data_IF_499490536649
#
_entry.id   IF_499490536649
#
_cell.length_a   1.000
_cell.length_b   1.000
_cell.length_c   1.000
_cell.angle_alpha   90.00
_cell.angle_beta   90.00
_cell.angle_gamma   90.00
#
_symmetry.space_group_name_H-M   'P 1'
#
loop_
_entity.id
_entity.type
_entity.pdbx_description
1 polymer ?
#
# COMPACT_ATOMS: atom_id res chain seq x y z
N UNK A 1 -1.33 -17.99 -28.72
CA UNK A 1 -2.69 -16.48 -28.97
C UNK A 1 -3.35 -16.81 -27.57
N UNK A 2 -4.32 -17.96 -27.28
CA UNK A 2 -5.29 -18.35 -26.22
C UNK A 2 -4.40 -17.75 -24.83
N UNK A 3 -2.98 -18.48 -24.73
CA UNK A 3 -2.42 -17.78 -23.77
C UNK A 3 -2.55 -16.22 -22.90
N UNK A 4 -1.97 -15.55 -24.19
CA UNK A 4 -1.74 -13.95 -24.12
C UNK A 4 -3.30 -13.47 -23.49
N UNK A 5 -4.59 -13.92 -24.61
CA UNK A 5 -5.49 -13.45 -24.22
C UNK A 5 -5.92 -13.72 -22.64
N UNK A 6 -5.55 -15.10 -21.91
CA UNK A 6 -5.94 -15.56 -20.91
C UNK A 6 -4.68 -14.85 -19.76
N UNK A 7 -3.55 -14.29 -19.89
CA UNK A 7 -3.34 -13.02 -19.05
C UNK A 7 -3.61 -12.03 -19.05
N UNK A 8 -4.26 -11.49 -19.87
CA UNK A 8 -4.70 -9.75 -20.05
C UNK A 8 -6.09 -10.10 -19.36
N UNK A 9 -6.71 -10.96 -19.88
CA UNK A 9 -7.78 -11.03 -18.87
C UNK A 9 -7.83 -11.07 -17.22
N UNK A 10 -6.60 -11.99 -16.62
CA UNK A 10 -6.45 -12.07 -15.35
C UNK A 10 -5.97 -10.75 -14.94
N UNK A 11 -4.74 -9.98 -15.79
CA UNK A 11 -4.12 -8.40 -15.67
C UNK A 11 -5.24 -7.59 -15.15
N UNK A 12 -6.53 -7.28 -16.06
CA UNK A 12 -7.50 -6.77 -15.88
C UNK A 12 -8.29 -6.94 -14.63
N UNK A 13 -8.81 -8.14 -14.06
CA UNK A 13 -9.31 -8.53 -13.19
C UNK A 13 -8.73 -7.74 -11.95
N UNK A 14 -7.18 -8.14 -11.47
CA UNK A 14 -6.60 -7.70 -10.74
C UNK A 14 -6.34 -6.53 -10.40
N UNK A 15 -6.25 -6.00 -11.41
CA UNK A 15 -6.25 -4.31 -11.80
C UNK A 15 -7.47 -3.74 -11.59
N UNK A 16 -8.62 -4.13 -11.99
CA UNK A 16 -9.73 -4.09 -11.06
C UNK A 16 -10.57 -3.91 -9.41
N UNK A 17 -9.91 -5.82 -8.76
CA UNK A 17 -9.68 -5.40 -7.72
C UNK A 17 -9.08 -4.70 -6.71
N UNK A 18 -7.67 -4.32 -7.33
CA UNK A 18 -6.76 -3.24 -6.92
C UNK A 18 -7.40 -2.06 -6.77
N UNK A 19 -8.21 -1.14 -7.80
CA UNK A 19 -8.81 -0.03 -7.81
C UNK A 19 -10.00 -0.10 -7.46
N UNK A 20 -10.80 -1.08 -7.23
CA UNK A 20 -12.06 -0.91 -6.27
C UNK A 20 -11.98 -1.74 -4.93
N UNK A 21 -11.67 -2.64 -4.55
CA UNK A 21 -12.15 -3.77 -3.51
C UNK A 21 -11.34 -3.40 -2.71
N UNK A 22 -9.98 -3.25 -2.54
CA UNK A 22 -8.72 -2.73 -1.93
C UNK A 22 -9.22 -1.88 -1.26
N UNK A 23 -9.50 -0.62 -2.17
CA UNK A 23 -9.73 0.75 -1.24
C UNK A 23 -11.43 0.62 -0.41
N UNK A 24 -12.28 0.25 -0.75
CA UNK A 24 -13.15 -0.28 -0.12
C UNK A 24 -13.02 -0.74 1.18
N UNK A 25 -12.16 -2.05 1.41
CA UNK A 25 -11.75 -3.19 2.41
C UNK A 25 -11.11 -2.38 3.58
N UNK A 26 -9.87 -1.30 2.90
CA UNK A 26 -8.97 0.00 3.56
C UNK A 26 -9.76 0.61 4.12
N UNK A 27 -10.85 1.57 3.70
CA UNK A 27 -11.53 2.42 4.31
C UNK A 27 -12.47 1.83 5.34
N UNK A 28 -13.09 0.65 5.00
CA UNK A 28 -14.14 0.30 6.36
C UNK A 28 -12.85 -0.53 7.65
N UNK A 29 -11.77 -0.83 7.09
CA UNK A 29 -10.97 -1.09 8.33
C UNK A 29 -10.06 0.57 8.81
N UNK A 30 -10.58 1.66 8.41
CA UNK A 30 -10.10 2.61 9.27
C UNK A 30 -8.89 3.21 8.10
N UNK A 31 -8.44 2.91 7.56
CA UNK A 31 -7.39 3.00 6.59
C UNK A 31 -7.51 4.47 6.02
N UNK A 32 -7.06 5.80 5.48
CA UNK A 32 -6.53 6.25 4.58
C UNK A 32 -5.68 6.33 3.57
N UNK A 33 -5.99 6.53 2.04
CA UNK A 33 -5.03 6.54 1.59
C UNK A 33 -3.57 8.23 1.59
N UNK A 34 -2.47 7.72 1.56
CA UNK A 34 -1.83 8.96 2.07
C UNK A 34 -1.73 9.96 0.94
N UNK A 35 -2.08 11.30 1.35
CA UNK A 35 -1.84 12.15 0.50
C UNK A 35 -1.09 12.39 -0.63
N UNK A 36 -1.18 13.75 -1.62
CA UNK A 36 -0.32 13.25 -2.82
C UNK A 36 1.10 14.03 -2.25
N UNK A 37 1.32 14.80 -1.66
CA UNK A 37 2.91 15.86 -0.98
C UNK A 37 3.56 14.37 -0.22
N UNK A 38 2.72 13.57 0.23
CA UNK A 38 3.20 12.75 1.37
C UNK A 38 5.02 11.68 0.59
N UNK A 39 5.79 11.30 1.79
CA UNK A 39 6.55 10.04 1.14
C UNK A 39 6.18 9.17 0.76
N UNK A 40 5.14 8.67 1.14
CA UNK A 40 4.61 7.39 0.62
C UNK A 40 3.20 7.31 -0.96
N UNK A 41 3.37 8.45 -1.26
CA UNK A 41 2.32 8.92 -2.25
C UNK A 41 2.93 8.57 -3.51
N UNK A 42 2.37 7.09 -4.02
CA UNK A 42 2.31 6.77 -5.84
C UNK A 42 3.74 6.31 -5.55
N UNK A 43 4.46 5.69 -4.74
CA UNK A 43 5.59 4.65 -4.96
C UNK A 43 5.43 3.21 -5.30
N UNK A 44 6.33 2.92 -6.25
CA UNK A 44 6.07 1.99 -7.39
C UNK A 44 4.84 0.97 -7.49
N UNK A 45 3.89 0.80 -6.53
CA UNK A 45 2.74 -0.08 -7.43
C UNK A 45 1.37 0.64 -7.34
N UNK A 46 1.12 1.14 -6.06
CA UNK A 46 -0.21 1.53 -5.61
C UNK A 46 0.27 2.99 -4.59
N UNK A 47 -0.60 3.50 -4.12
CA UNK A 47 -0.83 4.43 -3.24
C UNK A 47 -0.83 4.02 -2.05
N UNK A 48 -0.22 4.16 -0.83
CA UNK A 48 -0.14 3.82 0.52
C UNK A 48 -1.30 4.17 1.12
N UNK A 49 -1.60 2.95 2.52
CA UNK A 49 -2.64 3.34 3.13
C UNK A 49 -2.54 3.42 4.17
N UNK A 50 -2.81 4.32 5.67
CA UNK A 50 -2.37 4.29 6.81
C UNK A 50 -3.64 4.51 7.67
N UNK A 51 -3.66 4.30 8.55
CA UNK A 51 -4.75 4.67 10.23
C UNK A 51 -4.20 5.84 10.23
N UNK A 52 -3.26 6.49 10.39
CA UNK A 52 -2.47 7.83 10.88
C UNK A 52 -2.04 8.41 9.56
N UNK A 53 -2.48 9.66 8.79
CA UNK A 53 -1.70 10.72 8.38
C UNK A 53 -0.09 11.10 8.57
N UNK A 54 0.26 10.68 9.88
CA UNK A 54 1.65 11.35 10.12
C UNK A 54 2.48 10.33 9.67
N UNK A 55 2.06 9.23 9.55
CA UNK A 55 3.37 7.83 9.51
C UNK A 55 3.34 7.67 7.45
N UNK A 56 2.61 8.43 7.02
CA UNK A 56 2.75 8.67 5.50
C UNK A 56 3.92 10.04 5.52
N UNK A 57 4.46 10.62 6.54
CA UNK A 57 5.63 11.61 6.73
C UNK A 57 6.51 11.13 7.54
N UNK A 58 6.78 9.64 7.58
CA UNK A 58 7.50 8.94 8.64
C UNK A 58 8.89 9.05 7.76
N UNK A 59 10.20 9.49 7.74
CA UNK A 59 11.29 9.16 6.97
C UNK A 59 11.73 7.41 7.28
N UNK A 60 11.56 6.57 8.77
CA UNK A 60 11.60 5.74 9.42
C UNK A 60 10.83 4.30 8.47
N UNK A 61 9.28 5.20 8.21
CA UNK A 61 8.39 4.24 7.26
C UNK A 61 8.65 4.17 5.79
N UNK A 62 9.29 5.28 5.42
CA UNK A 62 9.45 4.97 4.52
C UNK A 62 10.79 4.18 3.79
N UNK A 63 11.84 4.50 4.57
CA UNK A 63 13.30 3.39 4.59
C UNK A 63 13.13 2.59 4.20
N UNK A 64 12.05 1.48 5.18
CA UNK A 64 11.38 0.15 5.32
C UNK A 64 10.61 -0.28 4.20
N UNK A 65 9.81 0.56 3.93
CA UNK A 65 8.29 0.39 3.11
C UNK A 65 8.81 0.76 1.65
N UNK A 66 9.74 0.09 0.87
CA UNK A 66 10.31 0.40 -0.18
C UNK A 66 9.84 -0.49 -1.66
N UNK A 67 9.11 -1.27 -1.62
CA UNK A 67 8.24 -2.27 -2.60
C UNK A 67 6.90 -2.68 -1.95
N UNK A 68 6.58 -2.65 -0.30
CA UNK A 68 5.49 -2.95 0.06
C UNK A 68 5.64 -4.55 0.41
N UNK A 69 6.52 -5.25 0.16
CA UNK A 69 6.90 -6.98 0.54
C UNK A 69 5.90 -6.89 2.38
N UNK A 70 5.51 -8.46 2.24
CA UNK A 70 4.87 -8.67 3.50
C UNK A 70 6.39 -8.51 4.42
N UNK A 71 7.56 -8.90 4.36
CA UNK A 71 8.89 -8.79 5.11
C UNK A 71 8.97 -7.18 5.79
N UNK A 72 8.75 -6.70 4.78
CA UNK A 72 8.93 -4.65 4.73
C UNK A 72 7.11 -4.31 5.58
N UNK A 73 6.27 -4.52 5.30
CA UNK A 73 5.16 -4.45 6.35
C UNK A 73 5.99 -4.50 7.78
N UNK A 74 6.15 -6.23 7.82
CA UNK A 74 6.26 -6.18 8.97
C UNK A 74 7.30 -5.99 10.12
N UNK A 75 8.30 -5.08 9.57
CA UNK A 75 9.48 -4.47 9.91
C UNK A 75 8.90 -2.98 10.33
N UNK A 76 7.91 -2.24 9.27
CA UNK A 76 7.54 -1.55 9.60
C UNK A 76 6.42 -1.06 10.84
N UNK A 77 6.07 -2.06 10.80
CA UNK A 77 4.80 -2.51 12.28
C UNK A 77 6.03 -2.15 13.61
N UNK A 78 7.21 -3.48 13.44
CA UNK A 78 8.09 -3.30 15.01
C UNK A 78 8.68 -2.08 15.23
N UNK A 79 9.08 -1.29 13.73
CA UNK A 79 9.46 0.24 14.14
C UNK A 79 8.36 1.05 14.52
N UNK A 80 6.89 0.93 14.36
CA UNK A 80 6.07 1.95 14.53
C UNK A 80 5.57 1.49 16.23
N UNK A 81 5.84 -0.14 16.39
CA UNK A 81 5.59 -0.40 17.86
C UNK A 81 6.55 0.47 18.44
N UNK A 82 8.29 0.65 18.27
CA UNK A 82 8.83 1.10 19.03
C UNK A 82 8.60 2.29 19.25
N UNK A 83 8.08 3.06 18.58
CA UNK A 83 7.91 4.88 18.69
C UNK A 83 6.76 4.97 19.30
N UNK A 84 6.22 3.66 20.38
CA UNK A 84 4.28 4.45 20.72
C UNK A 84 4.73 4.36 22.22
N UNK A 85 6.03 5.36 22.73
CA UNK A 85 6.43 5.83 23.84
C UNK A 85 5.92 7.29 24.08
#
# INVERSE_FOLDING_TARGET
>A
MLFLVGTFIIMGIVFVLDITAWPIAAKANGYSSCPYDTLLFGEKISTAWSKKEAYCYDKGVQARLTTGTFEQVVDVAKYLEGKKQ
#
